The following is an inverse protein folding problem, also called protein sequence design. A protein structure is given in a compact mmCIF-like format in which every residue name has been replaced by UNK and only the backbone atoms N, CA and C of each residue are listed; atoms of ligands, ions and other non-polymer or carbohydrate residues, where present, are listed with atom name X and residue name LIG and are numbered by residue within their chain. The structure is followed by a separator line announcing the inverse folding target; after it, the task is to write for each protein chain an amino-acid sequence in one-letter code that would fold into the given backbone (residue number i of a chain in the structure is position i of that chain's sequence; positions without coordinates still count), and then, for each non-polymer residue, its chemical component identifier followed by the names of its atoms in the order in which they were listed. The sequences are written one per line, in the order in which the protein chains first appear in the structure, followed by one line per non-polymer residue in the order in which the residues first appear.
data_IF_961135377206
#
_entry.id   IF_961135377206
#
_cell.length_a   1.000
_cell.length_b   1.000
_cell.length_c   1.000
_cell.angle_alpha   90.00
_cell.angle_beta   90.00
_cell.angle_gamma   90.00
#
_symmetry.space_group_name_H-M   'P 1'
#
loop_
_entity.id
_entity.type
_entity.pdbx_description
1 polymer ?
#
# COMPACT_ATOMS: atom_id res chain seq x y z
N UNK A 1 42.44 -13.70 -43.77
CA UNK A 1 42.55 -13.76 -42.62
C UNK A 1 40.96 -13.85 -41.92
N UNK A 2 41.09 -15.43 -41.16
CA UNK A 2 39.87 -15.63 -40.67
C UNK A 2 38.89 -14.70 -39.63
N UNK A 3 37.31 -14.67 -39.78
CA UNK A 3 36.97 -14.59 -38.59
C UNK A 3 35.53 -15.68 -39.20
N UNK A 4 35.42 -16.88 -39.73
CA UNK A 4 33.98 -17.39 -40.55
C UNK A 4 34.52 -18.94 -39.79
N UNK A 5 34.74 -19.23 -38.93
CA UNK A 5 34.07 -21.07 -38.12
C UNK A 5 34.36 -21.00 -36.53
N UNK A 6 33.07 -21.32 -35.73
CA UNK A 6 33.61 -21.59 -34.49
C UNK A 6 32.58 -20.48 -33.82
N UNK A 7 30.94 -21.04 -33.39
CA UNK A 7 30.64 -22.34 -32.90
C UNK A 7 29.32 -22.76 -33.47
N UNK A 8 29.05 -23.69 -33.83
CA UNK A 8 27.87 -24.26 -34.13
C UNK A 8 27.86 -25.33 -33.12
N UNK A 9 26.63 -25.18 -31.93
CA UNK A 9 26.58 -26.17 -31.26
C UNK A 9 25.86 -25.81 -29.91
N UNK A 10 24.69 -26.58 -29.77
CA UNK A 10 23.28 -26.41 -28.83
C UNK A 10 22.00 -25.69 -29.01
N UNK A 11 21.75 -26.59 -30.34
CA UNK A 11 20.12 -26.83 -30.69
C UNK A 11 20.23 -27.74 -29.46
N UNK A 12 18.50 -27.77 -29.52
CA UNK A 12 17.99 -29.15 -28.53
C UNK A 12 17.83 -28.83 -26.57
N UNK A 13 17.00 -27.97 -25.95
CA UNK A 13 16.94 -28.24 -25.03
C UNK A 13 15.31 -27.95 -24.81
N UNK A 14 14.77 -29.43 -24.76
CA UNK A 14 13.71 -29.72 -24.55
C UNK A 14 12.47 -29.21 -23.93
N UNK A 15 11.69 -28.72 -25.12
CA UNK A 15 9.59 -27.88 -24.02
C UNK A 15 9.29 -29.03 -22.92
N UNK A 16 10.03 -28.11 -22.13
CA UNK A 16 8.97 -28.92 -20.65
C UNK A 16 8.64 -27.52 -20.04
N UNK A 17 7.91 -26.62 -20.99
CA UNK A 17 6.78 -26.25 -20.31
C UNK A 17 6.26 -26.78 -18.09
N UNK A 18 6.74 -26.53 -17.55
CA UNK A 18 6.92 -27.32 -16.57
C UNK A 18 5.23 -26.03 -16.07
N UNK A 19 4.46 -26.86 -16.55
CA UNK A 19 3.37 -26.92 -16.03
C UNK A 19 3.26 -26.90 -14.12
N UNK A 20 4.12 -26.20 -13.34
CA UNK A 20 3.86 -26.55 -11.64
C UNK A 20 2.18 -26.54 -11.77
N UNK A 21 1.76 -26.86 -10.98
CA UNK A 21 0.50 -26.95 -10.09
C UNK A 21 0.50 -25.85 -9.51
N UNK A 22 -0.90 -25.14 -10.32
CA UNK A 22 -0.76 -23.69 -9.43
C UNK A 22 -1.52 -24.51 -8.57
N UNK A 23 -0.31 -24.20 -7.30
CA UNK A 23 -1.02 -24.36 -5.84
C UNK A 23 -1.96 -23.19 -5.75
N UNK A 24 -2.89 -23.48 -5.57
CA UNK A 24 -4.24 -22.86 -5.14
C UNK A 24 -3.46 -22.07 -4.25
N UNK A 25 -3.32 -20.79 -4.96
CA UNK A 25 -3.22 -19.64 -4.19
C UNK A 25 -4.08 -19.49 -3.00
N UNK A 26 -3.63 -19.65 -1.79
CA UNK A 26 -4.98 -19.52 -0.46
C UNK A 26 -4.55 -18.15 -0.54
N UNK A 27 -5.60 -17.30 -1.07
CA UNK A 27 -6.02 -16.06 -1.51
C UNK A 27 -5.58 -15.24 0.14
N UNK A 28 -4.71 -14.34 0.16
CA UNK A 28 -4.81 -14.00 1.80
C UNK A 28 -5.69 -13.51 2.31
N UNK A 29 -6.31 -13.87 3.47
CA UNK A 29 -7.92 -13.41 3.66
C UNK A 29 -7.72 -11.85 4.43
N UNK A 30 -6.56 -11.00 4.57
CA UNK A 30 -6.59 -9.51 4.43
C UNK A 30 -6.20 -9.47 2.85
N UNK A 31 -6.37 -9.99 1.62
CA UNK A 31 -6.02 -9.37 0.63
C UNK A 31 -6.82 -8.15 0.31
N UNK A 32 -7.95 -7.99 0.55
CA UNK A 32 -8.83 -6.49 0.23
C UNK A 32 -8.37 -5.52 1.19
N UNK A 33 -7.84 -5.95 2.63
CA UNK A 33 -7.70 -5.17 3.07
C UNK A 33 -6.33 -4.35 3.29
N UNK A 34 -5.26 -5.18 2.35
CA UNK A 34 -4.00 -4.89 1.68
C UNK A 34 -3.93 -4.01 0.93
N UNK A 35 -4.87 -4.23 -0.05
CA UNK A 35 -5.29 -3.66 -1.48
C UNK A 35 -6.00 -2.21 -1.13
N UNK A 36 -6.68 -1.97 0.02
CA UNK A 36 -7.09 -0.38 0.41
C UNK A 36 -6.35 0.17 1.57
N UNK A 37 -5.21 -0.23 2.25
CA UNK A 37 -4.37 0.28 3.06
C UNK A 37 -3.07 0.66 1.55
N UNK A 38 -2.94 -0.05 0.52
CA UNK A 38 -2.02 0.51 -0.70
C UNK A 38 -2.74 1.81 -1.39
N UNK A 39 -4.10 1.76 -1.72
CA UNK A 39 -4.97 2.31 -2.44
C UNK A 39 -5.01 3.90 -1.08
N UNK A 40 -4.51 4.16 -0.59
CA UNK A 40 -4.85 4.65 0.54
C UNK A 40 -3.16 5.61 1.21
N UNK A 41 -2.24 4.34 0.68
CA UNK A 41 -0.75 5.14 0.66
C UNK A 41 -0.79 5.69 -0.50
N UNK A 42 -1.11 5.47 -1.96
CA UNK A 42 -1.34 6.49 -2.94
C UNK A 42 -1.80 7.46 -2.99
N UNK A 43 -2.79 7.79 -2.34
CA UNK A 43 -3.38 9.38 -1.46
C UNK A 43 -2.48 9.93 -1.13
N UNK A 44 -2.04 9.28 0.07
CA UNK A 44 -1.29 9.78 1.05
C UNK A 44 0.08 10.62 0.40
N UNK A 45 0.77 9.88 -0.62
CA UNK A 45 2.04 10.33 -1.28
C UNK A 45 1.30 11.49 -1.98
N UNK A 46 0.34 11.25 -2.95
CA UNK A 46 -0.39 12.08 -3.74
C UNK A 46 -0.26 13.39 -2.83
N UNK A 47 -1.59 13.55 -1.99
CA UNK A 47 -1.28 15.07 -1.54
C UNK A 47 -0.19 15.12 -0.25
N UNK A 48 0.70 14.20 -0.37
CA UNK A 48 2.16 14.75 0.37
C UNK A 48 2.79 16.13 -1.10
N UNK A 49 2.51 15.24 -1.71
CA UNK A 49 3.41 16.01 -3.44
C UNK A 49 2.63 17.62 -3.43
N UNK A 50 1.32 17.83 -2.98
CA UNK A 50 0.54 19.09 -2.80
C UNK A 50 1.40 20.26 -2.29
N UNK A 51 2.02 19.99 -1.26
CA UNK A 51 3.07 20.37 0.21
C UNK A 51 4.66 19.94 -0.54
N UNK A 52 5.18 19.78 -1.53
CA UNK A 52 6.35 19.79 -1.94
C UNK A 52 6.82 20.86 -2.56
N UNK A 53 7.86 21.39 -2.60
CA UNK A 53 8.53 22.95 -3.12
C UNK A 53 8.48 22.19 -4.66
N UNK A 54 8.65 21.10 -4.92
CA UNK A 54 8.71 20.54 -6.72
C UNK A 54 7.73 20.71 -7.58
N UNK A 55 6.33 20.93 -7.20
CA UNK A 55 4.98 21.47 -7.34
C UNK A 55 4.58 22.95 -6.93
N UNK A 56 5.34 24.17 -6.96
CA UNK A 56 4.55 25.55 -6.74
C UNK A 56 3.21 25.70 -6.58
N UNK A 57 2.26 25.50 -5.76
CA UNK A 57 1.14 25.88 -5.84
C UNK A 57 1.11 27.19 -4.94
N UNK A 58 0.55 28.42 -5.56
CA UNK A 58 1.10 29.94 -4.72
C UNK A 58 -0.43 30.09 -4.35
N UNK A 59 -1.57 29.52 -4.71
CA UNK A 59 -2.93 29.94 -4.01
C UNK A 59 -3.16 29.14 -3.37
N UNK A 60 -3.53 28.69 -1.89
CA UNK A 60 -4.07 28.07 -0.92
C UNK A 60 -5.16 27.35 -1.36
N UNK A 61 -6.18 28.20 -2.15
CA UNK A 61 -7.67 27.80 -2.70
C UNK A 61 -7.55 26.62 -3.96
N UNK A 62 -6.71 26.91 -4.36
CA UNK A 62 -6.27 25.98 -5.71
C UNK A 62 -5.40 24.77 -5.15
N UNK A 63 -4.19 25.13 -4.08
CA UNK A 63 -4.05 24.03 -3.17
C UNK A 63 -5.05 22.67 -2.84
N UNK A 64 -6.35 23.58 -2.08
CA UNK A 64 -7.08 22.90 -1.22
C UNK A 64 -8.13 22.77 -2.00
N UNK A 65 -8.64 22.63 -3.30
CA UNK A 65 -8.95 22.25 -4.55
C UNK A 65 -8.69 20.85 -5.36
N UNK A 66 -7.39 20.69 -5.08
CA UNK A 66 -6.73 19.21 -5.66
C UNK A 66 -6.76 18.57 -3.98
N UNK A 67 -6.25 19.25 -3.28
CA UNK A 67 -6.28 17.95 -2.28
C UNK A 67 -8.00 17.72 -1.82
N UNK A 68 -8.92 18.29 -1.56
CA UNK A 68 -10.57 17.70 -1.07
C UNK A 68 -11.15 16.52 -1.25
N UNK A 69 -10.43 16.05 -3.12
CA UNK A 69 -10.75 15.25 -3.25
C UNK A 69 -10.12 14.14 -2.93
N UNK A 70 -8.74 13.92 -2.60
CA UNK A 70 -7.70 12.95 -2.45
C UNK A 70 -8.08 12.72 -0.48
N UNK A 71 -8.73 14.02 0.05
CA UNK A 71 -8.81 13.82 1.33
C UNK A 71 -10.07 12.86 1.50
N UNK A 72 -11.15 13.59 0.75
CA UNK A 72 -12.59 12.84 0.61
C UNK A 72 -12.06 11.46 0.44
N UNK A 73 -11.39 10.73 -0.16
CA UNK A 73 -11.18 9.14 -0.44
C UNK A 73 -10.52 8.86 0.49
N UNK A 74 -9.70 9.58 1.04
CA UNK A 74 -9.28 8.94 1.85
C UNK A 74 -9.91 8.65 3.12
N UNK A 75 -10.70 9.25 3.40
CA UNK A 75 -12.24 9.25 4.53
C UNK A 75 -12.42 8.04 4.24
N UNK A 76 -13.09 7.64 3.07
CA UNK A 76 -13.96 6.86 2.66
C UNK A 76 -12.81 5.69 2.68
N UNK A 77 -11.58 5.22 2.34
CA UNK A 77 -10.76 4.22 2.19
C UNK A 77 -10.68 4.02 4.39
N UNK A 78 -10.47 5.02 4.71
CA UNK A 78 -10.35 4.56 5.94
C UNK A 78 -11.25 4.00 6.70
N UNK A 79 -12.49 4.78 7.09
CA UNK A 79 -13.79 4.17 7.33
C UNK A 79 -13.67 2.42 6.83
N UNK A 80 -13.36 2.19 5.37
CA UNK A 80 -13.45 0.85 5.10
C UNK A 80 -12.29 -0.04 5.85
N UNK A 81 -11.16 0.50 6.05
CA UNK A 81 -10.09 -0.36 5.97
C UNK A 81 -10.56 -0.75 8.07
N UNK A 82 -10.77 0.53 8.75
CA UNK A 82 -11.16 0.30 10.31
C UNK A 82 -12.57 -0.89 10.37
N UNK A 83 -12.92 -0.72 9.28
CA UNK A 83 -14.35 -2.19 9.27
C UNK A 83 -13.79 -3.30 9.81
N UNK A 84 -12.44 -3.49 9.16
CA UNK A 84 -11.84 -4.89 8.48
C UNK A 84 -11.56 -5.46 9.78
N UNK A 85 -11.14 -6.91 9.97
CA UNK A 85 -10.17 -7.71 11.51
C UNK A 85 -9.42 -7.69 10.48
N UNK A 86 -7.85 -7.19 11.34
CA UNK A 86 -6.86 -8.08 10.73
C UNK A 86 -6.15 -9.33 11.40
N UNK A 87 -6.46 -10.59 10.13
CA UNK A 87 -6.24 -12.17 10.48
C UNK A 87 -4.97 -12.64 10.09
N UNK A 88 -4.40 -11.84 9.75
CA UNK A 88 -2.39 -12.16 9.16
C UNK A 88 -1.58 -10.99 9.62
N UNK A 89 -0.48 -11.20 10.11
CA UNK A 89 0.81 -10.61 9.72
C UNK A 89 1.03 -9.66 8.65
N UNK A 90 0.60 -10.24 7.30
CA UNK A 90 0.65 -8.95 6.24
C UNK A 90 -0.23 -8.08 6.20
N UNK A 91 -1.48 -8.29 6.59
CA UNK A 91 -2.70 -7.32 6.87
C UNK A 91 -2.28 -6.23 7.93
N UNK A 92 -1.60 -6.97 9.30
CA UNK A 92 -1.24 -5.62 10.27
C UNK A 92 0.04 -5.06 10.14
N UNK A 93 0.68 -5.70 8.77
CA UNK A 93 1.92 -4.83 8.44
C UNK A 93 1.80 -3.36 7.49
N UNK A 94 0.58 -3.91 6.63
CA UNK A 94 -0.09 -3.25 5.81
C UNK A 94 -1.02 -2.12 6.48
N UNK A 95 -1.06 -2.44 7.42
CA UNK A 95 -2.49 -0.54 8.44
C UNK A 95 -1.11 0.00 8.76
N UNK A 96 -0.28 -1.01 9.71
CA UNK A 96 1.27 -0.44 10.20
C UNK A 96 2.05 0.48 9.60
N UNK A 97 2.15 0.31 8.20
CA UNK A 97 2.60 0.95 7.10
C UNK A 97 1.72 2.16 7.12
N UNK A 98 0.37 2.16 7.08
CA UNK A 98 -0.35 3.34 6.28
C UNK A 98 -0.73 4.23 7.34
N UNK A 99 -0.50 3.78 8.53
CA UNK A 99 -0.68 4.47 9.56
C UNK A 99 0.53 5.47 9.72
N UNK A 100 1.81 4.54 9.61
CA UNK A 100 3.24 5.41 9.74
C UNK A 100 3.38 6.55 8.66
N UNK A 101 2.42 6.17 6.99
CA UNK A 101 2.48 7.20 6.30
C UNK A 101 1.74 8.27 6.84
N UNK A 102 0.52 8.07 7.04
CA UNK A 102 -0.53 9.21 7.80
C UNK A 102 0.08 10.04 8.67
N UNK A 103 0.42 9.66 9.63
CA UNK A 103 0.72 10.47 11.00
C UNK A 103 2.33 10.34 10.74
N UNK A 104 2.98 10.85 10.83
CA UNK A 104 4.84 10.62 11.06
C UNK A 104 5.05 11.18 12.78
N UNK A 105 3.53 11.30 13.43
CA UNK A 105 3.72 12.27 14.77
C UNK A 105 3.04 11.36 15.88
N UNK A 106 2.80 10.13 15.19
CA UNK A 106 2.05 9.20 15.92
C UNK A 106 2.20 9.40 18.06
N UNK A 107 1.12 9.79 18.48
CA UNK A 107 1.01 9.86 20.36
C UNK A 107 1.11 11.74 20.74
N UNK A 108 1.52 12.95 19.25
CA UNK A 108 1.28 13.92 19.30
C UNK A 108 -0.01 14.14 19.39
N UNK A 109 -0.71 15.20 19.98
CA UNK A 109 -2.11 15.32 20.11
C UNK A 109 -2.51 16.28 18.69
N UNK A 110 -2.90 15.40 17.28
CA UNK A 110 -3.19 15.89 16.16
C UNK A 110 -4.91 16.41 15.98
N UNK A 111 -4.52 17.50 15.33
CA UNK A 111 -6.10 17.89 14.77
C UNK A 111 -6.81 16.96 14.06
N UNK A 112 -6.23 16.03 13.52
CA UNK A 112 -6.84 15.24 12.42
C UNK A 112 -8.32 14.54 12.78
N UNK A 113 -9.27 13.96 12.15
CA UNK A 113 -10.04 13.47 12.59
C UNK A 113 -9.88 11.98 12.98
N UNK A 114 -10.06 11.13 13.78
CA UNK A 114 -9.84 10.27 14.73
C UNK A 114 -9.86 8.96 14.34
N UNK A 115 -9.50 8.87 12.45
CA UNK A 115 -9.27 7.66 11.81
C UNK A 115 -7.66 7.45 12.85
N UNK A 116 -6.98 7.88 12.93
CA UNK A 116 -5.29 7.05 13.46
C UNK A 116 -5.57 6.46 15.01
N UNK A 117 -6.89 7.15 15.77
CA UNK A 117 -7.12 6.64 17.23
C UNK A 117 -7.35 4.70 16.30
N UNK A 118 -8.94 5.05 15.28
CA UNK A 118 -9.12 3.22 15.56
C UNK A 118 -8.45 2.77 14.18
N UNK A 119 -7.44 3.04 13.49
CA UNK A 119 -6.48 2.41 13.24
C UNK A 119 -5.22 1.63 14.42
N UNK A 120 -5.06 2.54 15.15
CA UNK A 120 -4.12 2.48 16.25
C UNK A 120 -4.71 1.08 17.30
N UNK A 121 -6.08 1.58 17.30
CA UNK A 121 -6.98 0.61 18.43
C UNK A 121 -7.50 -0.90 17.38
N UNK A 122 -7.13 -0.55 15.98
CA UNK A 122 -7.77 -2.34 15.43
C UNK A 122 -6.26 -2.53 15.55
N UNK A 123 -5.18 -1.93 15.31
CA UNK A 123 -3.52 -2.67 15.47
C UNK A 123 -3.63 -3.29 17.03
N UNK A 124 -3.98 -2.83 18.10
CA UNK A 124 -4.04 -3.19 19.61
C UNK A 124 -5.13 -4.42 19.90
N UNK A 125 -5.99 -4.38 19.33
CA UNK A 125 -7.44 -4.97 19.33
C UNK A 125 -6.74 -6.25 18.36
N UNK A 126 -6.13 -6.21 17.73
CA UNK A 126 -6.10 -7.45 16.39
C UNK A 126 -4.59 -8.44 16.97
N UNK A 127 -3.71 -7.37 17.44
CA UNK A 127 -2.18 -7.66 18.03
C UNK A 127 -2.48 -9.11 19.18
N UNK A 128 -3.32 -8.65 20.18
CA UNK A 128 -3.76 -9.83 20.88
C UNK A 128 -4.45 -11.03 20.05
N UNK A 129 -5.01 -11.42 19.00
CA UNK A 129 -5.58 -12.59 18.39
C UNK A 129 -4.39 -13.46 17.92
N UNK A 130 -3.26 -12.63 17.21
CA UNK A 130 -2.25 -12.97 16.44
C UNK A 130 -1.24 -13.98 17.36
N UNK A 131 -0.95 -13.15 18.99
CA UNK A 131 -0.42 -14.12 19.21
C UNK A 131 -0.66 -15.05 20.20
#
# INVERSE_FOLDING_TARGET
MNRRRTLAALAAGTAAALVAPIAAHASNPDAELIALCARFDANERRYLTLYTDDIPIEDEAARDALAEPIQAEQRDLAERITSYRITTLAGFAAVARSLGLWDSTIGEPSEHSGIDEQLVAMLVRDARAMS
#
